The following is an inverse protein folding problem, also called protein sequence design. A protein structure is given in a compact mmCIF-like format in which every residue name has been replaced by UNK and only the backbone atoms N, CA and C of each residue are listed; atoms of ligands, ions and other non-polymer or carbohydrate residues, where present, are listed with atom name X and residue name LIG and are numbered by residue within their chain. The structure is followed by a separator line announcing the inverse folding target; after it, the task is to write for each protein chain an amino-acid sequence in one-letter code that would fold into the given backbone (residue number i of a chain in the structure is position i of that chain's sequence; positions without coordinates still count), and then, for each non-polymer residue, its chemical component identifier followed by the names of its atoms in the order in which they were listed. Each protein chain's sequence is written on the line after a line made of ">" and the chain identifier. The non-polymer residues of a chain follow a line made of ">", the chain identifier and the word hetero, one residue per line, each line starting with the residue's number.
data_IF_905266494197
#
_entry.id   IF_905266494197
#
_cell.length_a   1.000
_cell.length_b   1.000
_cell.length_c   1.000
_cell.angle_alpha   90.00
_cell.angle_beta   90.00
_cell.angle_gamma   90.00
#
_symmetry.space_group_name_H-M   'P 1'
#
loop_
_entity.id
_entity.type
_entity.pdbx_description
1 polymer ?
#
# COMPACT_ATOMS: atom_id res chain seq x y z
N UNK A 1 -17.68 11.15 -4.36
CA UNK A 1 -18.88 10.62 -4.12
C UNK A 1 -19.60 11.99 -3.47
N UNK A 2 -20.70 12.20 -3.21
CA UNK A 2 -20.95 13.20 -1.99
C UNK A 2 -21.17 12.50 -0.61
N UNK A 3 -20.46 13.60 0.50
CA UNK A 3 -20.10 12.85 1.69
C UNK A 3 -22.13 12.77 2.50
N UNK A 4 -22.22 11.51 3.23
CA UNK A 4 -23.35 11.59 3.74
C UNK A 4 -23.77 12.71 4.77
N UNK A 5 -24.79 13.40 4.69
CA UNK A 5 -25.22 14.31 5.41
C UNK A 5 -25.06 14.34 7.23
N UNK A 6 -25.24 12.97 7.34
CA UNK A 6 -25.50 12.56 8.36
C UNK A 6 -24.43 12.28 8.94
N UNK A 7 -23.38 11.57 8.29
CA UNK A 7 -21.68 10.85 8.59
C UNK A 7 -20.77 11.63 8.50
N UNK A 8 -20.95 13.52 8.24
CA UNK A 8 -19.65 13.96 7.67
C UNK A 8 -18.19 13.42 8.11
N UNK A 9 -17.86 12.81 9.05
CA UNK A 9 -16.76 12.25 9.58
C UNK A 9 -16.51 10.43 8.86
N UNK A 10 -16.68 10.01 7.99
CA UNK A 10 -16.86 8.72 6.73
C UNK A 10 -16.07 9.52 5.92
N UNK A 11 -15.63 10.44 4.88
CA UNK A 11 -14.97 10.77 4.14
C UNK A 11 -14.41 12.60 4.36
N UNK A 12 -13.31 12.69 4.27
CA UNK A 12 -12.64 13.76 4.02
C UNK A 12 -12.40 14.12 2.81
N UNK A 13 -12.64 15.08 2.30
CA UNK A 13 -11.52 15.95 1.16
C UNK A 13 -9.80 16.21 1.51
N UNK A 14 -9.26 15.99 0.71
CA UNK A 14 -7.96 15.94 0.85
C UNK A 14 -7.30 17.44 0.92
N UNK A 15 -7.59 17.91 2.06
CA UNK A 15 -6.68 19.32 2.70
C UNK A 15 -5.92 18.62 3.85
N UNK A 16 -5.05 19.42 3.64
CA UNK A 16 -3.78 19.31 4.34
C UNK A 16 -4.15 19.38 5.96
N UNK A 17 -4.51 20.43 6.38
CA UNK A 17 -4.71 21.22 7.70
C UNK A 17 -6.20 20.38 7.82
N UNK A 18 -6.81 20.41 7.54
CA UNK A 18 -7.97 19.69 8.27
C UNK A 18 -7.20 18.14 8.74
N UNK A 19 -6.95 17.35 7.55
CA UNK A 19 -6.29 16.23 8.17
C UNK A 19 -5.36 16.29 9.14
N UNK A 20 -4.73 16.94 9.47
CA UNK A 20 -3.48 17.49 10.53
C UNK A 20 -4.01 17.88 11.61
N UNK A 21 -5.10 18.43 11.50
CA UNK A 21 -6.04 18.79 13.19
C UNK A 21 -6.84 17.16 13.36
N UNK A 22 -7.40 16.64 12.43
CA UNK A 22 -8.10 15.49 12.99
C UNK A 22 -7.13 14.43 13.15
N UNK A 23 -5.55 14.11 12.46
CA UNK A 23 -4.58 13.94 13.64
C UNK A 23 -4.44 13.99 14.79
N UNK A 24 -3.95 15.06 14.85
CA UNK A 24 -3.71 15.74 16.20
C UNK A 24 -4.64 15.83 17.23
N UNK A 25 -5.97 15.69 17.11
CA UNK A 25 -7.28 15.39 17.62
C UNK A 25 -7.25 13.84 17.96
N UNK A 26 -6.75 13.49 17.54
CA UNK A 26 -6.78 11.98 17.58
C UNK A 26 -5.73 10.91 18.01
N UNK A 27 -4.37 12.00 18.20
CA UNK A 27 -3.20 11.72 18.91
C UNK A 27 -3.92 12.13 20.39
N UNK A 28 -4.29 13.60 20.84
CA UNK A 28 -5.11 13.89 21.76
C UNK A 28 -5.91 12.89 22.31
N UNK A 29 -6.64 12.16 22.06
CA UNK A 29 -7.73 11.19 21.95
C UNK A 29 -7.17 9.85 23.27
N UNK A 30 -5.53 9.51 22.55
CA UNK A 30 -5.28 8.69 22.98
C UNK A 30 -4.71 7.58 22.01
N UNK A 31 -4.66 7.85 20.59
CA UNK A 31 -4.24 6.95 19.76
C UNK A 31 -2.60 6.65 19.66
N UNK A 32 -1.85 5.65 20.06
CA UNK A 32 -0.24 5.84 19.77
C UNK A 32 0.43 5.21 18.62
N UNK A 33 -1.03 4.98 17.74
CA UNK A 33 -0.17 4.87 16.29
C UNK A 33 -1.20 5.22 15.06
N UNK A 34 -0.99 6.16 14.65
CA UNK A 34 -2.27 6.99 13.52
C UNK A 34 -1.90 6.19 12.09
N UNK A 35 -2.39 5.96 11.42
CA UNK A 35 -2.83 5.51 9.63
C UNK A 35 -3.94 6.55 9.13
N UNK A 36 -3.46 6.87 7.80
CA UNK A 36 -4.07 7.51 7.05
C UNK A 36 -4.17 6.92 5.99
N UNK A 37 -5.63 6.55 5.54
CA UNK A 37 -5.51 5.81 4.52
C UNK A 37 -6.25 6.88 3.16
N UNK A 38 -5.50 6.75 2.70
CA UNK A 38 -5.89 8.16 1.19
C UNK A 38 -6.42 7.48 -0.09
N UNK A 39 -7.03 8.03 -0.89
CA UNK A 39 -7.51 7.32 -2.40
C UNK A 39 -7.41 8.70 -2.78
N UNK A 40 -6.39 8.54 -3.53
CA UNK A 40 -5.36 9.63 -4.35
C UNK A 40 -4.58 9.17 -5.61
N UNK A 41 -3.90 10.19 -6.82
CA UNK A 41 -3.10 9.91 -7.76
C UNK A 41 -4.07 9.57 -8.75
N UNK A 42 -3.53 8.81 -10.07
CA UNK A 42 -4.04 8.82 -11.61
C UNK A 42 -4.37 7.01 -11.63
N UNK A 43 -5.88 6.72 -12.18
CA UNK A 43 -6.08 5.19 -12.13
C UNK A 43 -4.85 4.81 -13.46
N UNK A 44 -4.23 3.67 -13.09
CA UNK A 44 -3.35 3.08 -13.55
C UNK A 44 -2.27 3.08 -14.15
N UNK A 45 -1.85 4.61 -13.33
CA UNK A 45 -0.02 4.77 -13.46
C UNK A 45 1.04 4.48 -12.39
N UNK A 46 1.32 3.31 -12.50
CA UNK A 46 2.14 2.80 -11.64
C UNK A 46 3.14 3.57 -11.13
N UNK A 47 3.52 5.14 -11.24
CA UNK A 47 4.71 5.78 -10.31
C UNK A 47 3.79 7.23 -9.85
N UNK A 48 4.45 7.42 -8.38
CA UNK A 48 3.28 8.59 -7.55
C UNK A 48 3.26 9.84 -8.42
N UNK A 49 2.24 10.36 -8.41
CA UNK A 49 2.45 11.63 -8.84
C UNK A 49 3.23 12.47 -8.25
N UNK A 50 3.32 13.95 -9.19
CA UNK A 50 3.83 14.67 -7.86
C UNK A 50 3.57 15.53 -6.54
N UNK A 51 2.13 15.55 -6.68
CA UNK A 51 1.02 15.76 -6.00
C UNK A 51 1.31 14.57 -4.91
N UNK A 52 0.59 13.49 -5.13
CA UNK A 52 0.94 12.50 -4.46
C UNK A 52 2.42 12.57 -3.42
N UNK A 53 3.20 12.70 -3.51
CA UNK A 53 5.08 12.87 -3.48
C UNK A 53 4.80 14.27 -1.94
N UNK A 54 4.35 15.37 -2.97
CA UNK A 54 4.39 16.56 -2.35
C UNK A 54 3.30 16.23 -1.06
N UNK A 55 1.86 16.08 -1.42
CA UNK A 55 0.89 15.36 -0.15
C UNK A 55 1.38 14.71 1.00
N UNK A 56 2.27 13.62 0.51
CA UNK A 56 2.88 12.55 1.35
C UNK A 56 4.04 13.45 2.09
N UNK A 57 4.75 13.93 2.03
CA UNK A 57 5.77 14.91 2.30
C UNK A 57 5.04 15.83 3.37
N UNK A 58 4.15 16.51 3.14
CA UNK A 58 3.38 17.37 3.80
C UNK A 58 3.02 16.75 5.48
N UNK A 59 2.03 15.79 4.65
CA UNK A 59 1.78 14.83 6.26
C UNK A 59 2.51 14.20 6.84
N UNK A 60 3.59 13.42 6.39
CA UNK A 60 4.22 12.53 6.95
C UNK A 60 5.47 13.33 7.83
N UNK A 61 5.46 14.71 7.65
CA UNK A 61 5.97 15.51 8.72
C UNK A 61 5.80 16.00 9.64
N UNK A 62 4.54 15.65 9.85
CA UNK A 62 3.86 16.00 11.21
C UNK A 62 4.02 14.86 12.19
N UNK A 63 4.11 15.18 13.30
CA UNK A 63 4.68 13.87 14.28
C UNK A 63 3.49 12.89 14.75
N UNK A 64 2.28 13.72 14.17
CA UNK A 64 0.82 12.57 14.52
C UNK A 64 0.26 12.02 13.23
N UNK A 65 1.27 11.57 12.37
CA UNK A 65 0.83 10.81 11.17
C UNK A 65 2.22 9.46 11.14
N UNK A 66 1.96 8.42 11.49
CA UNK A 66 2.82 7.38 11.80
C UNK A 66 2.93 6.60 10.36
N UNK A 67 1.42 6.48 9.28
CA UNK A 67 1.93 5.79 8.22
C UNK A 67 0.69 6.48 7.41
N UNK A 68 1.14 6.33 5.75
CA UNK A 68 0.21 6.49 5.03
C UNK A 68 -0.33 5.41 4.02
N UNK A 69 -1.37 4.50 3.99
CA UNK A 69 -1.79 4.02 2.58
C UNK A 69 -2.55 4.62 2.08
N UNK A 70 -1.84 4.39 0.49
CA UNK A 70 -2.83 5.13 -0.54
C UNK A 70 -3.62 3.80 -1.45
N UNK A 71 -4.50 4.03 -2.11
CA UNK A 71 -5.47 3.49 -2.91
C UNK A 71 -5.69 4.60 -4.02
N UNK A 72 -6.59 3.56 -5.04
CA UNK A 72 -7.40 4.72 -5.84
C UNK A 72 -6.56 4.65 -7.81
N UNK A 73 -5.07 4.11 -7.49
CA UNK A 73 -4.32 3.79 -8.90
C UNK A 73 -5.05 2.68 -9.78
N UNK A 74 -5.32 1.53 -8.76
CA UNK A 74 -5.82 -0.01 -9.09
C UNK A 74 -4.59 -0.19 -9.88
N UNK A 75 -3.42 -0.16 -9.77
CA UNK A 75 -1.95 -0.98 -9.73
C UNK A 75 -1.29 -0.06 -8.32
N UNK A 76 -0.44 -1.35 -8.28
CA UNK A 76 0.52 -1.09 -7.15
C UNK A 76 1.35 -0.29 -7.18
N UNK A 77 1.80 0.57 -6.52
CA UNK A 77 2.93 1.92 -6.45
C UNK A 77 3.58 1.31 -5.57
N UNK A 78 5.20 2.05 -5.82
CA UNK A 78 6.20 2.04 -4.83
C UNK A 78 5.74 2.32 -3.03
N UNK A 79 6.44 1.51 -2.21
CA UNK A 79 6.66 1.85 -0.60
C UNK A 79 8.08 3.08 -0.81
N UNK A 80 7.95 4.31 0.32
CA UNK A 80 8.49 5.04 0.62
C UNK A 80 8.85 5.45 2.18
N UNK A 81 10.32 5.79 1.82
CA UNK A 81 9.63 6.68 3.48
C UNK A 81 9.88 7.87 3.73
N UNK A 82 9.32 8.83 4.26
CA UNK A 82 9.74 10.26 4.57
C UNK A 82 9.88 10.70 6.19
N UNK A 83 10.88 11.02 6.94
CA UNK A 83 11.11 11.45 8.03
C UNK A 83 10.95 9.99 9.44
N UNK A 84 11.69 9.07 8.58
CA UNK A 84 11.20 7.63 8.78
C UNK A 84 10.01 6.61 9.35
N UNK A 85 8.92 7.66 9.06
CA UNK A 85 7.57 7.08 8.56
C UNK A 85 7.07 6.98 7.22
N UNK A 86 6.46 5.58 6.89
CA UNK A 86 6.27 4.86 5.68
C UNK A 86 5.08 5.22 4.70
N UNK A 87 5.22 5.25 3.49
CA UNK A 87 4.37 5.57 2.65
C UNK A 87 4.07 4.37 1.57
N UNK A 88 3.00 4.23 1.43
CA UNK A 88 2.36 2.93 0.72
C UNK A 88 1.99 3.81 -0.25
N UNK A 89 2.40 3.87 -1.46
CA UNK A 89 1.68 4.52 -2.44
C UNK A 89 0.11 4.31 -2.98
N UNK A 90 0.62 3.13 -3.48
CA UNK A 90 -1.01 2.19 -3.86
C UNK A 90 -0.79 1.00 -3.68
N UNK A 91 -2.01 0.00 -3.14
CA UNK A 91 -2.02 -1.53 -2.97
C UNK A 91 -2.19 -2.15 -3.86
N UNK A 92 -2.69 -1.54 -5.08
CA UNK A 92 -3.51 -2.27 -6.45
C UNK A 92 -4.69 -2.79 -5.76
N UNK A 93 -4.89 -3.53 -6.61
CA UNK A 93 -6.54 -4.40 -6.22
C UNK A 93 -6.54 -5.44 -5.81
N UNK A 94 -7.40 -5.43 -4.70
CA UNK A 94 -7.47 -6.57 -3.73
C UNK A 94 -8.07 -7.62 -4.11
N UNK A 95 -9.60 -7.53 -4.34
CA UNK A 95 -10.58 -8.34 -5.41
C UNK A 95 -10.87 -7.16 -6.74
N UNK A 96 -10.93 -7.64 -7.80
CA UNK A 96 -11.35 -6.47 -9.19
C UNK A 96 -11.39 -7.42 -10.33
N UNK A 97 -12.44 -7.05 -11.06
CA UNK A 97 -12.69 -7.58 -12.68
C UNK A 97 -12.17 -6.67 -13.42
N UNK A 98 -11.15 -6.08 -12.77
CA UNK A 98 -10.05 -5.34 -13.66
C UNK A 98 -8.97 -6.36 -14.71
N UNK A 99 -8.87 -5.87 -15.49
CA UNK A 99 -7.83 -6.52 -16.56
C UNK A 99 -7.15 -5.72 -17.31
N UNK A 100 -5.58 -5.98 -18.21
CA UNK A 100 -5.40 -5.73 -19.11
C UNK A 100 -5.95 -5.21 -20.12
N UNK A 101 -7.26 -6.51 -20.43
CA UNK A 101 -8.54 -6.23 -21.57
C UNK A 101 -9.24 -5.00 -22.18
N UNK A 102 -9.43 -4.74 -20.42
CA UNK A 102 -10.48 -3.17 -20.33
C UNK A 102 -9.56 -2.39 -19.92
N UNK A 103 -8.67 -2.14 -19.10
CA UNK A 103 -8.22 -1.55 -18.22
C UNK A 103 -6.37 -1.25 -18.77
N UNK A 104 -5.88 -1.86 -17.53
CA UNK A 104 -4.40 -1.46 -17.79
C UNK A 104 -3.43 -3.24 -16.93
N UNK A 105 -2.47 -3.60 -17.89
CA UNK A 105 -1.64 -3.93 -16.99
C UNK A 105 -1.26 -4.14 -15.47
N UNK A 106 -1.42 -5.22 -14.90
CA UNK A 106 -0.99 -5.59 -13.51
C UNK A 106 -2.32 -4.85 -12.54
N UNK A 107 -3.51 -4.31 -13.37
CA UNK A 107 -5.20 -4.48 -12.98
C UNK A 107 -5.47 -5.62 -11.63
N UNK A 108 -4.95 -6.80 -12.28
CA UNK A 108 -5.38 -7.94 -11.40
C UNK A 108 -4.11 -8.17 -10.56
N UNK A 109 -3.13 -7.21 -10.23
CA UNK A 109 -2.11 -7.43 -8.96
C UNK A 109 -2.45 -6.54 -8.23
N UNK A 110 -2.08 -6.88 -6.75
CA UNK A 110 -2.09 -5.98 -5.71
C UNK A 110 -1.36 -6.88 -4.25
N UNK A 111 -1.25 -6.33 -3.65
CA UNK A 111 -0.21 -6.25 -2.26
C UNK A 111 -1.25 -6.52 -0.87
N UNK A 112 -1.08 -7.42 0.31
CA UNK A 112 -1.39 -7.46 1.36
C UNK A 112 0.44 -7.15 1.87
N UNK A 113 -0.27 -5.77 2.42
CA UNK A 113 0.74 -5.01 3.59
C UNK A 113 0.57 -5.33 4.72
N UNK A 114 2.20 -6.05 5.57
CA UNK A 114 1.90 -6.21 7.06
C UNK A 114 3.13 -5.04 7.55
N UNK A 115 2.60 -4.81 8.35
CA UNK A 115 3.51 -3.11 9.47
C UNK A 115 4.07 -4.32 10.57
N UNK A 116 5.37 -4.52 10.34
CA UNK A 116 5.59 -4.35 11.79
C UNK A 116 6.10 -3.54 13.33
N UNK A 117 4.83 -3.62 14.49
CA UNK A 117 5.00 -2.14 14.83
C UNK A 117 6.14 -2.81 16.16
N UNK A 118 6.82 -1.45 16.74
CA UNK A 118 7.48 -1.81 17.64
C UNK A 118 7.81 -0.61 18.83
N UNK A 119 7.18 -1.23 19.88
CA UNK A 119 7.38 -0.13 21.36
C UNK A 119 8.30 0.52 21.61
N UNK A 120 8.75 1.88 21.95
CA UNK A 120 9.92 1.84 22.45
C UNK A 120 9.95 3.01 23.50
N UNK A 121 11.04 4.06 24.47
CA UNK A 121 10.76 4.89 24.96
C UNK A 121 10.21 6.48 24.24
N UNK A 122 9.92 6.18 23.31
CA UNK A 122 9.58 7.01 22.52
C UNK A 122 8.23 7.10 21.60
N UNK A 123 7.36 5.53 22.46
CA UNK A 123 6.69 5.34 21.67
C UNK A 123 6.34 4.36 20.70
N UNK A 124 5.64 4.04 19.69
CA UNK A 124 5.11 2.93 18.95
C UNK A 124 5.59 3.39 17.48
N UNK A 125 6.46 2.76 16.85
CA UNK A 125 7.04 3.18 15.73
C UNK A 125 7.01 1.65 14.52
N UNK A 126 6.45 1.97 12.91
CA UNK A 126 6.97 1.11 12.38
C UNK A 126 8.50 0.63 12.08
N UNK A 127 8.31 -0.59 12.54
CA UNK A 127 9.41 -1.03 12.62
C UNK A 127 10.29 -1.62 10.93
N UNK A 128 9.40 -2.22 10.09
CA UNK A 128 9.01 -2.99 8.89
C UNK A 128 8.13 -3.36 8.66
N UNK A 129 8.30 -3.03 6.73
CA UNK A 129 7.15 -3.80 5.89
C UNK A 129 7.45 -4.64 5.47
N UNK A 130 6.09 -5.73 5.28
CA UNK A 130 6.39 -6.80 4.83
C UNK A 130 5.32 -7.15 3.54
N UNK A 131 5.68 -7.23 2.61
CA UNK A 131 4.86 -7.32 1.12
C UNK A 131 4.29 -9.17 0.99
N UNK A 132 3.22 -9.35 0.44
CA UNK A 132 2.89 -10.34 0.42
C UNK A 132 2.08 -10.00 -1.33
N UNK A 133 2.83 -9.89 -2.53
CA UNK A 133 2.15 -10.08 -3.88
C UNK A 133 0.91 -11.18 -3.97
N UNK A 134 -0.51 -10.15 -4.15
CA UNK A 134 -1.40 -10.97 -4.55
C UNK A 134 -1.41 -10.59 -6.17
N UNK A 135 -2.68 -11.70 -6.68
CA UNK A 135 -3.28 -11.48 -8.13
C UNK A 135 -4.69 -12.20 -7.95
N UNK A 136 -5.86 -11.76 -8.28
CA UNK A 136 -6.93 -12.15 -8.85
C UNK A 136 -6.95 -13.15 -9.88
N UNK A 137 -6.94 -14.20 -9.61
CA UNK A 137 -7.29 -15.39 -10.33
C UNK A 137 -9.15 -15.45 -10.74
N UNK A 138 -9.14 -14.04 -11.90
CA UNK A 138 -10.57 -14.37 -12.69
C UNK A 138 -11.10 -15.30 -13.27
N UNK A 139 -10.51 -16.33 -13.74
CA UNK A 139 -10.96 -17.42 -14.49
C UNK A 139 -11.29 -18.89 -13.16
N UNK A 140 -10.39 -18.72 -12.15
CA UNK A 140 -10.84 -20.22 -11.08
C UNK A 140 -11.77 -19.09 -9.78
N UNK A 141 -12.91 -18.61 -10.54
CA UNK A 141 -13.57 -18.04 -9.56
C UNK A 141 -13.64 -16.51 -8.84
N UNK A 142 -12.79 -15.69 -9.38
CA UNK A 142 -12.51 -14.71 -8.44
C UNK A 142 -11.43 -14.53 -7.17
N UNK A 143 -10.62 -15.83 -6.89
CA UNK A 143 -9.83 -15.49 -6.10
C UNK A 143 -9.09 -15.12 -5.51
N UNK A 144 -8.16 -15.07 -5.03
CA UNK A 144 -6.95 -13.78 -4.25
C UNK A 144 -6.23 -15.13 -4.50
N UNK A 145 -4.86 -14.80 -5.05
CA UNK A 145 -3.70 -15.73 -5.23
C UNK A 145 -2.80 -15.56 -3.96
N UNK A 146 -1.82 -16.13 -3.44
CA UNK A 146 -0.51 -15.71 -2.73
C UNK A 146 0.23 -16.22 -4.17
N UNK A 147 0.48 -14.86 -4.88
CA UNK A 147 1.55 -14.90 -6.24
C UNK A 147 3.04 -15.86 -5.64
N UNK A 148 3.60 -15.50 -4.65
CA UNK A 148 4.61 -16.53 -4.08
C UNK A 148 4.65 -17.91 -3.94
N UNK A 149 3.68 -18.30 -2.84
CA UNK A 149 3.01 -19.42 -2.70
C UNK A 149 2.47 -20.46 -3.98
N UNK A 150 1.91 -19.38 -4.76
CA UNK A 150 1.36 -20.41 -5.74
C UNK A 150 2.43 -20.38 -6.65
N UNK A 151 3.74 -19.96 -7.11
CA UNK A 151 4.83 -19.87 -7.91
C UNK A 151 5.44 -21.17 -7.44
N UNK A 152 5.36 -21.54 -6.13
CA UNK A 152 6.07 -22.97 -5.65
C UNK A 152 5.60 -23.82 -6.21
N UNK A 153 4.29 -23.70 -6.12
CA UNK A 153 3.12 -25.26 -6.91
C UNK A 153 3.08 -25.38 -8.33
N UNK A 154 3.39 -23.75 -8.78
CA UNK A 154 3.06 -23.75 -10.37
C UNK A 154 4.27 -23.12 -11.21
N UNK A 155 5.62 -23.31 -10.93
CA UNK A 155 7.34 -22.47 -10.97
C UNK A 155 7.01 -22.20 -12.67
N UNK A 156 6.68 -23.00 -13.64
CA UNK A 156 6.33 -22.53 -15.01
C UNK A 156 5.48 -21.53 -15.00
N UNK A 157 4.53 -21.54 -14.66
CA UNK A 157 3.27 -19.88 -15.12
C UNK A 157 3.85 -18.76 -14.85
N UNK A 158 4.02 -18.39 -16.78
CA UNK A 158 4.52 -17.41 -16.64
C UNK A 158 3.98 -15.86 -16.60
N UNK A 159 2.43 -16.16 -16.33
CA UNK A 159 1.02 -15.35 -15.32
C UNK A 159 1.54 -14.98 -14.18
N UNK A 160 1.93 -15.75 -13.04
CA UNK A 160 2.66 -15.83 -12.13
C UNK A 160 4.02 -15.11 -11.69
N UNK A 161 4.70 -15.27 -12.78
CA UNK A 161 5.90 -14.64 -12.78
C UNK A 161 6.28 -13.51 -13.18
N UNK A 162 5.41 -13.08 -14.58
CA UNK A 162 5.03 -11.46 -14.51
C UNK A 162 4.38 -10.68 -13.85
N UNK A 163 3.55 -11.83 -13.33
CA UNK A 163 2.62 -10.60 -11.44
C UNK A 163 3.97 -10.49 -10.79
N UNK A 164 4.58 -11.43 -10.09
CA UNK A 164 5.24 -11.50 -9.13
C UNK A 164 6.97 -10.55 -9.77
N UNK A 165 7.30 -10.66 -11.00
CA UNK A 165 8.07 -9.51 -11.00
C UNK A 165 7.96 -7.95 -11.48
N UNK A 166 6.40 -7.80 -11.54
CA UNK A 166 5.70 -6.40 -12.08
C UNK A 166 5.71 -5.49 -10.59
N UNK A 167 5.19 -6.85 -9.54
CA UNK A 167 4.97 -6.03 -8.58
C UNK A 167 5.86 -5.92 -7.85
N UNK A 168 7.41 -6.81 -7.84
CA UNK A 168 8.35 -6.07 -7.34
C UNK A 168 8.83 -4.88 -7.56
N UNK A 169 9.24 -4.76 -9.04
CA UNK A 169 9.35 -3.27 -10.01
C UNK A 169 8.86 -2.48 -9.37
N UNK A 170 7.72 -2.17 -9.30
CA UNK A 170 6.93 -1.54 -8.73
C UNK A 170 6.98 -0.80 -7.38
N UNK A 171 7.17 -1.81 -6.39
CA UNK A 171 7.23 -1.48 -4.68
C UNK A 171 8.48 -0.84 -4.90
N UNK A 172 9.09 -0.86 -5.82
CA UNK A 172 10.64 0.03 -5.93
C UNK A 172 11.50 -0.89 -5.33
N UNK A 173 11.63 -2.07 -5.10
CA UNK A 173 12.72 -3.00 -3.88
C UNK A 173 14.11 -2.93 -4.21
N UNK A 174 14.53 -2.53 -5.61
CA UNK A 174 15.54 -1.67 -6.05
C UNK A 174 16.52 -0.88 -5.44
N UNK A 175 15.36 0.18 -5.28
CA UNK A 175 15.21 1.63 -4.91
C UNK A 175 15.29 2.31 -3.38
N UNK A 176 14.79 1.62 -3.05
CA UNK A 176 14.61 1.92 -1.05
C UNK A 176 16.07 1.57 0.05
N UNK A 177 17.29 1.01 -0.51
CA UNK A 177 17.99 1.10 0.30
C UNK A 177 18.32 -0.26 1.10
N UNK A 178 18.60 0.42 2.52
CA UNK A 178 17.61 -1.05 3.38
C UNK A 178 16.14 -1.13 4.17
N UNK A 179 15.38 -0.48 3.34
CA UNK A 179 13.88 -0.56 3.32
C UNK A 179 12.71 -1.23 2.41
N UNK A 180 13.70 -2.46 1.37
CA UNK A 180 12.94 -2.91 0.63
C UNK A 180 11.83 -3.98 1.16
N UNK A 181 10.79 -3.40 0.80
CA UNK A 181 9.64 -4.79 1.35
C UNK A 181 9.84 -5.92 1.01
N UNK A 182 9.85 -6.63 2.27
CA UNK A 182 10.19 -8.55 1.93
C UNK A 182 9.34 -9.04 1.40
N UNK A 183 9.13 -9.60 0.43
CA UNK A 183 8.55 -10.69 0.17
C UNK A 183 8.41 -11.63 1.40
N UNK A 184 6.95 -12.12 1.17
CA UNK A 184 6.75 -13.04 2.45
C UNK A 184 7.04 -14.90 2.16
N UNK A 185 7.27 -14.51 1.07
CA UNK A 185 6.60 -16.19 0.27
C UNK A 185 8.12 -16.70 0.04
N UNK A 186 8.65 -16.15 -0.16
CA UNK A 186 10.34 -16.44 -0.61
C UNK A 186 11.08 -16.85 0.59
N UNK A 187 10.64 -16.69 1.26
CA UNK A 187 12.20 -17.12 2.36
C UNK A 187 11.26 -18.23 3.46
N UNK A 188 10.02 -19.38 3.53
CA UNK A 188 10.20 -20.11 4.04
C UNK A 188 11.18 -21.15 3.70
N UNK A 189 12.40 -21.26 4.49
CA UNK A 189 13.36 -22.32 4.04
C UNK A 189 12.64 -23.62 4.71
N UNK A 190 12.97 -24.58 3.55
CA UNK A 190 12.22 -25.76 4.11
C UNK A 190 13.14 -26.56 5.09
N UNK A 191 12.53 -26.25 6.15
CA UNK A 191 12.52 -27.27 7.07
C UNK A 191 12.52 -28.90 7.37
#
# INVERSE_FOLDING_TARGET
>A
MPVPSEAPWLIFDLEIDPLLDIAHQTRIAGADFIVLSIHWGVEYQSDPTNDQRSLAESLLSDENIDLIVGHHAHVVQPVGMIDNEYVIYGIGNFLSNQSASCCAVGTQDGVIVEVKLIESHDGIHAEKVLVTPTRVDRYGGYRILDVGNSLVENPDSNELTSSWERTLERLGAENLGDFSPIPTTLFTEKS
#
